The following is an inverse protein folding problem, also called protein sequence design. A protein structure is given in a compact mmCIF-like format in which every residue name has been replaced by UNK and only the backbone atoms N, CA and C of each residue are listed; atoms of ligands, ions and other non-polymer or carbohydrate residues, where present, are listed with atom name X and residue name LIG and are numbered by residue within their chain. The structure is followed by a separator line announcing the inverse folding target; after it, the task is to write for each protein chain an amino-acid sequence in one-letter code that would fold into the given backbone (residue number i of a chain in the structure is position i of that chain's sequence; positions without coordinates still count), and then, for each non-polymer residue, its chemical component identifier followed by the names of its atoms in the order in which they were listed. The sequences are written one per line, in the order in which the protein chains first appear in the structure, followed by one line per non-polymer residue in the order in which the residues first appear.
data_IF_415811480566
#
_entry.id   IF_415811480566
#
_cell.length_a   1.000
_cell.length_b   1.000
_cell.length_c   1.000
_cell.angle_alpha   90.00
_cell.angle_beta   90.00
_cell.angle_gamma   90.00
#
_symmetry.space_group_name_H-M   'P 1'
#
loop_
_entity.id
_entity.type
_entity.pdbx_description
1 polymer ?
#
# COMPACT_ATOMS: atom_id res chain seq x y z
N UNK A 1 -29.23 -55.90 5.87
CA UNK A 1 -29.53 -54.25 6.21
C UNK A 1 -28.18 -53.39 6.18
N UNK A 2 -28.19 -52.48 4.96
CA UNK A 2 -27.21 -51.12 5.39
C UNK A 2 -26.05 -51.01 6.58
N UNK A 3 -24.56 -50.93 6.09
CA UNK A 3 -24.15 -49.66 5.62
C UNK A 3 -24.06 -48.64 7.34
N UNK A 4 -22.54 -48.36 7.10
CA UNK A 4 -21.93 -47.01 7.73
C UNK A 4 -21.43 -47.10 9.25
N UNK A 5 -20.64 -47.20 9.17
CA UNK A 5 -19.70 -45.83 9.87
C UNK A 5 -18.11 -46.38 10.48
N UNK A 6 -17.51 -46.00 10.09
CA UNK A 6 -16.09 -45.61 10.58
C UNK A 6 -16.02 -43.96 11.34
N UNK A 7 -15.63 -43.87 12.39
CA UNK A 7 -15.13 -42.60 12.86
C UNK A 7 -14.63 -42.61 14.08
N UNK A 8 -13.19 -42.58 13.71
CA UNK A 8 -12.44 -41.10 14.43
C UNK A 8 -12.74 -40.92 16.22
N UNK A 9 -12.76 -41.38 16.81
CA UNK A 9 -12.38 -40.95 18.54
C UNK A 9 -10.73 -40.55 19.09
N UNK A 10 -10.08 -40.82 17.60
CA UNK A 10 -8.62 -39.91 17.62
C UNK A 10 -8.50 -39.28 16.72
N UNK A 11 -8.21 -37.95 17.10
CA UNK A 11 -7.68 -36.61 16.24
C UNK A 11 -8.93 -35.69 17.05
N UNK A 12 -9.10 -35.36 18.16
CA UNK A 12 -9.91 -34.19 18.09
C UNK A 12 -8.75 -33.56 19.87
N UNK A 13 -7.96 -33.73 20.26
CA UNK A 13 -7.10 -33.30 21.53
C UNK A 13 -6.07 -32.68 20.84
N UNK A 14 -6.22 -31.15 19.91
CA UNK A 14 -5.74 -29.98 19.51
C UNK A 14 -5.95 -29.31 19.89
N UNK A 15 -5.69 -28.52 21.04
CA UNK A 15 -5.57 -27.37 21.99
C UNK A 15 -6.32 -26.16 21.77
N UNK A 16 -6.80 -25.83 22.68
CA UNK A 16 -7.92 -24.22 22.76
C UNK A 16 -6.95 -23.04 22.55
N UNK A 17 -5.81 -23.04 21.65
CA UNK A 17 -4.67 -22.06 21.85
C UNK A 17 -4.74 -21.12 21.13
N UNK A 18 -5.90 -21.61 19.67
CA UNK A 18 -5.89 -20.62 18.68
C UNK A 18 -7.12 -20.37 18.03
N UNK A 19 -7.91 -20.00 18.95
CA UNK A 19 -8.68 -19.18 18.96
C UNK A 19 -9.38 -17.76 19.20
N UNK A 20 -8.39 -17.06 20.07
CA UNK A 20 -7.75 -15.54 20.25
C UNK A 20 -7.56 -14.55 18.86
N UNK A 21 -7.45 -15.46 17.80
CA UNK A 21 -6.64 -14.49 16.94
C UNK A 21 -7.78 -13.84 15.55
N UNK A 22 -9.14 -14.88 15.67
CA UNK A 22 -10.12 -14.91 14.25
C UNK A 22 -10.94 -13.84 14.36
N UNK A 23 -11.58 -12.91 14.28
CA UNK A 23 -12.40 -11.56 13.97
C UNK A 23 -11.93 -10.43 14.85
N UNK A 24 -10.83 -10.24 14.55
CA UNK A 24 -10.34 -8.39 14.34
C UNK A 24 -10.75 -8.17 12.79
N UNK A 25 -11.55 -7.47 12.40
CA UNK A 25 -12.51 -7.07 11.56
C UNK A 25 -11.16 -6.08 10.64
N UNK A 26 -10.26 -6.73 9.71
CA UNK A 26 -8.87 -5.55 9.61
C UNK A 26 -9.46 -4.33 8.52
N UNK A 27 -9.59 -3.34 9.28
CA UNK A 27 -9.57 -1.95 8.70
C UNK A 27 -8.78 -1.47 7.55
N UNK A 28 -8.91 -1.71 6.17
CA UNK A 28 -7.70 -1.14 5.01
C UNK A 28 -7.72 0.28 6.06
N UNK A 29 -5.48 0.12 5.82
CA UNK A 29 -4.61 1.31 6.41
C UNK A 29 -4.13 1.59 5.23
N UNK A 30 -4.13 3.68 5.47
CA UNK A 30 -3.32 3.96 4.23
C UNK A 30 -2.07 4.05 5.16
N UNK A 31 -1.32 3.78 3.59
CA UNK A 31 0.33 3.72 3.25
C UNK A 31 0.75 4.83 4.04
N UNK A 32 0.99 5.29 5.36
CA UNK A 32 1.92 5.96 5.50
C UNK A 32 3.10 6.93 4.68
N UNK A 33 3.83 5.91 3.92
CA UNK A 33 4.98 6.65 3.21
C UNK A 33 4.51 7.06 1.87
N UNK A 34 3.74 6.50 0.82
CA UNK A 34 2.66 7.00 -0.45
C UNK A 34 1.86 8.36 0.33
N UNK A 35 0.99 8.54 1.81
CA UNK A 35 0.05 9.25 1.97
C UNK A 35 1.67 10.73 2.74
N UNK A 36 2.89 10.49 2.74
CA UNK A 36 3.76 11.26 2.83
C UNK A 36 4.28 12.04 1.28
N UNK A 37 4.39 11.33 0.74
CA UNK A 37 4.70 11.85 -0.51
C UNK A 37 3.61 11.99 -1.87
N UNK A 38 2.43 11.90 -1.68
CA UNK A 38 1.52 12.15 -2.75
C UNK A 38 0.38 12.78 -2.20
N UNK A 39 -0.67 13.87 -2.44
CA UNK A 39 -1.39 14.76 -2.52
C UNK A 39 -2.55 14.74 -3.49
N UNK A 40 -3.63 14.18 -3.52
CA UNK A 40 -4.88 14.23 -4.34
C UNK A 40 -4.84 15.95 -4.39
N UNK A 41 -5.60 16.63 -5.21
CA UNK A 41 -5.75 17.57 -6.01
C UNK A 41 -7.28 17.88 -6.15
N UNK A 42 -7.94 18.51 -6.02
CA UNK A 42 -9.52 18.52 -6.35
C UNK A 42 -9.48 18.35 -7.41
N UNK A 43 -8.65 18.64 -8.93
CA UNK A 43 -9.32 18.11 -9.86
C UNK A 43 -9.03 16.60 -10.13
N UNK A 44 -8.97 15.71 -9.19
CA UNK A 44 -8.51 14.03 -9.28
C UNK A 44 -7.44 13.90 -9.77
N UNK A 45 -6.24 14.78 -10.19
CA UNK A 45 -4.74 14.83 -10.22
C UNK A 45 -4.23 14.30 -9.44
N UNK A 46 -3.34 13.44 -9.18
CA UNK A 46 -1.95 13.11 -7.91
C UNK A 46 -0.84 14.09 -8.09
N UNK A 47 -0.83 14.92 -7.31
CA UNK A 47 0.85 15.51 -7.14
C UNK A 47 1.75 14.79 -6.42
N UNK A 48 2.73 15.25 -7.04
CA UNK A 48 4.05 14.55 -6.29
C UNK A 48 5.36 15.49 -6.78
N UNK A 49 6.48 15.21 -6.04
CA UNK A 49 7.75 15.67 -6.13
C UNK A 49 8.71 15.07 -7.10
N UNK A 50 9.59 16.17 -7.78
CA UNK A 50 10.67 15.64 -8.54
C UNK A 50 11.58 15.18 -7.84
N UNK A 51 12.08 13.79 -8.60
CA UNK A 51 13.69 12.70 -7.90
C UNK A 51 14.73 13.68 -8.16
N UNK A 52 15.86 13.07 -7.67
CA UNK A 52 17.26 13.34 -8.34
C UNK A 52 17.83 14.63 -7.76
N UNK A 53 17.34 15.59 -6.65
CA UNK A 53 17.41 16.77 -6.31
C UNK A 53 17.98 16.93 -4.83
N UNK A 54 18.61 15.96 -4.30
CA UNK A 54 19.20 15.98 -2.89
C UNK A 54 20.83 15.94 -2.71
N UNK A 55 21.40 15.13 -3.82
CA UNK A 55 22.84 14.57 -3.84
C UNK A 55 23.56 15.11 -5.06
N UNK A 56 24.53 15.25 -5.40
CA UNK A 56 25.49 15.01 -6.33
C UNK A 56 25.18 16.98 -7.45
N UNK A 57 24.59 17.48 -6.64
CA UNK A 57 24.17 18.61 -7.61
C UNK A 57 25.53 19.89 -8.25
N UNK A 58 26.22 19.51 -7.84
CA UNK A 58 27.48 20.39 -8.10
C UNK A 58 27.41 19.67 -9.69
N UNK A 59 27.57 18.30 -10.03
CA UNK A 59 27.38 17.47 -11.32
C UNK A 59 26.59 17.98 -12.61
N UNK A 60 25.31 18.68 -11.58
CA UNK A 60 24.42 19.06 -12.57
C UNK A 60 24.02 19.80 -12.94
N UNK A 61 23.88 20.21 -14.28
CA UNK A 61 23.48 22.04 -15.01
C UNK A 61 22.25 22.61 -13.94
N UNK A 62 23.14 24.00 -14.38
CA UNK A 62 21.51 24.49 -13.44
C UNK A 62 20.03 25.14 -13.88
N UNK A 63 20.10 24.24 -15.52
CA UNK A 63 18.79 24.04 -16.07
C UNK A 63 18.45 22.81 -15.70
N UNK A 64 18.65 22.23 -15.24
CA UNK A 64 18.26 20.92 -14.81
C UNK A 64 17.93 20.88 -13.39
N UNK A 65 18.85 21.49 -12.40
CA UNK A 65 18.49 22.26 -11.05
C UNK A 65 17.14 22.92 -10.77
N UNK A 66 17.23 23.33 -11.94
CA UNK A 66 15.65 24.24 -11.58
C UNK A 66 14.23 23.43 -12.57
N UNK A 67 14.45 22.51 -13.65
CA UNK A 67 13.11 22.05 -14.03
C UNK A 67 12.93 21.31 -12.57
N UNK A 68 13.99 20.36 -12.03
CA UNK A 68 13.53 20.00 -10.56
C UNK A 68 12.61 20.29 -9.50
N UNK A 69 12.90 21.66 -9.72
CA UNK A 69 12.22 22.48 -8.08
C UNK A 69 10.59 22.34 -8.11
N UNK A 70 9.85 22.21 -9.53
CA UNK A 70 8.28 21.72 -9.80
C UNK A 70 8.33 20.69 -8.85
N UNK A 71 6.92 20.32 -8.89
CA UNK A 71 6.20 19.67 -8.23
C UNK A 71 5.79 18.98 -10.08
N UNK A 72 5.17 17.69 -9.97
CA UNK A 72 4.69 17.06 -11.38
C UNK A 72 3.23 16.33 -10.75
N UNK A 73 2.64 16.07 -12.06
CA UNK A 73 1.76 14.93 -11.94
C UNK A 73 2.02 13.31 -11.76
N UNK A 74 1.53 12.35 -11.28
CA UNK A 74 1.92 11.21 -11.14
C UNK A 74 1.40 10.63 -12.55
N UNK A 75 1.93 9.71 -13.42
CA UNK A 75 1.89 9.52 -14.49
C UNK A 75 0.61 8.28 -14.26
N UNK A 76 -0.27 8.48 -15.46
CA UNK A 76 -1.86 7.81 -15.66
C UNK A 76 -1.54 6.01 -15.11
N UNK A 77 -0.57 5.41 -15.75
CA UNK A 77 -0.19 3.98 -15.29
C UNK A 77 -0.09 3.61 -13.95
N UNK A 78 0.70 4.72 -13.04
CA UNK A 78 0.87 4.58 -11.80
C UNK A 78 -0.33 5.18 -10.82
N UNK A 79 -1.48 5.96 -11.30
CA UNK A 79 -2.64 6.40 -10.45
C UNK A 79 -3.00 5.68 -10.01
N UNK A 80 -3.60 3.95 -10.66
CA UNK A 80 -4.33 3.24 -9.80
C UNK A 80 -3.91 2.11 -8.26
N UNK A 81 -2.08 2.04 -8.71
CA UNK A 81 -1.50 1.60 -7.81
C UNK A 81 -1.52 2.82 -6.58
N UNK A 82 -1.60 3.68 -6.80
CA UNK A 82 -1.20 5.12 -6.00
C UNK A 82 -3.07 4.77 -5.00
N UNK A 83 -3.55 4.97 -5.67
CA UNK A 83 -5.33 4.89 -5.03
C UNK A 83 -5.22 3.87 -4.16
N UNK A 84 -4.93 2.57 -4.62
CA UNK A 84 -4.65 1.48 -3.84
C UNK A 84 -3.84 1.81 -2.26
N UNK A 85 -2.85 2.37 -2.79
CA UNK A 85 -2.04 2.33 -1.00
C UNK A 85 -2.82 3.43 -0.35
N UNK A 86 -3.83 4.71 -1.28
CA UNK A 86 -4.66 5.32 -0.50
C UNK A 86 -5.77 5.27 -0.43
N UNK A 87 -7.12 4.60 0.71
CA UNK A 87 -7.85 3.95 0.14
C UNK A 87 -9.11 5.34 1.29
N UNK A 88 -8.22 6.21 1.54
CA UNK A 88 -9.32 7.00 2.13
C UNK A 88 -8.81 8.79 1.70
N UNK A 89 -8.07 8.69 0.62
CA UNK A 89 -7.53 10.03 -0.04
C UNK A 89 -8.34 10.65 -1.14
#
# INVERSE_FOLDING_TARGET
MALVHQDLSAIRRQAPEAIIMEVVMPKMKTKKSAAKRFKVRGSGSIKRGQAFKRHILTKKTTKSKRQLRGSAAVHETNVASVRAMMPFA
#
